data_IF_569354202827
#
_entry.id   IF_569354202827
#
_cell.length_a   1.000
_cell.length_b   1.000
_cell.length_c   1.000
_cell.angle_alpha   90.00
_cell.angle_beta   90.00
_cell.angle_gamma   90.00
#
_symmetry.space_group_name_H-M   'P 1'
#
loop_
_entity.id
_entity.type
_entity.pdbx_description
1 polymer ?
#
# COMPACT_ATOMS: atom_id res chain seq x y z
N UNK A 1 0.92 -10.12 16.28
CA UNK A 1 -0.12 -9.28 17.07
C UNK A 1 -1.59 -8.87 16.33
N UNK A 2 -2.36 -8.93 17.32
CA UNK A 2 -3.97 -8.82 16.51
C UNK A 2 -4.41 -7.65 16.33
N UNK A 3 -3.27 -6.49 16.46
CA UNK A 3 -3.28 -5.14 16.00
C UNK A 3 -2.62 -4.52 15.46
N UNK A 4 -1.52 -5.55 14.45
CA UNK A 4 -0.98 -5.18 13.92
C UNK A 4 -1.10 -4.92 12.33
N UNK A 5 -0.89 -3.11 12.05
CA UNK A 5 -0.84 -2.97 10.61
C UNK A 5 0.43 -3.10 9.62
N UNK A 6 0.33 -3.72 8.55
CA UNK A 6 1.96 -3.52 7.81
C UNK A 6 1.25 -2.22 7.01
N UNK A 7 2.84 -1.08 6.41
CA UNK A 7 2.70 -0.28 5.55
C UNK A 7 4.12 -0.79 5.14
N UNK A 8 4.07 -1.33 3.76
CA UNK A 8 4.97 -1.42 2.74
C UNK A 8 4.86 -0.45 1.33
N UNK A 9 6.09 0.01 1.11
CA UNK A 9 6.48 0.87 0.02
C UNK A 9 7.37 0.85 -0.71
N UNK A 10 6.60 0.89 -2.01
CA UNK A 10 8.00 0.80 -3.63
C UNK A 10 8.26 2.37 -3.92
N UNK A 11 9.42 2.49 -4.54
CA UNK A 11 10.18 4.01 -4.45
C UNK A 11 11.26 3.86 -5.59
N UNK A 12 11.22 4.95 -6.00
CA UNK A 12 12.46 5.35 -6.47
C UNK A 12 13.73 6.48 -6.29
N UNK A 13 12.61 7.48 -4.96
CA UNK A 13 12.77 8.73 -5.11
C UNK A 13 12.72 9.20 -3.69
N UNK A 14 12.26 7.77 -2.50
CA UNK A 14 12.22 7.73 -1.14
C UNK A 14 10.97 8.55 -0.71
N UNK A 15 10.12 9.28 -1.43
CA UNK A 15 8.64 10.03 -1.37
C UNK A 15 7.55 9.04 -0.40
N UNK A 16 7.44 7.46 -1.40
CA UNK A 16 6.84 6.98 -0.59
C UNK A 16 6.98 5.59 0.76
N UNK A 17 8.45 5.39 0.81
CA UNK A 17 8.79 5.64 2.21
C UNK A 17 8.65 6.82 3.33
N UNK A 18 9.15 8.01 2.79
CA UNK A 18 8.63 8.98 4.10
C UNK A 18 7.06 9.01 4.47
N UNK A 19 6.15 8.75 3.45
CA UNK A 19 4.96 8.76 3.67
C UNK A 19 4.49 7.46 4.28
N UNK A 20 5.00 6.16 3.98
CA UNK A 20 5.41 5.17 4.80
C UNK A 20 5.27 5.58 6.14
N UNK A 21 6.75 5.89 6.51
CA UNK A 21 6.93 6.81 8.33
C UNK A 21 6.16 7.13 8.33
N UNK A 22 5.63 8.08 7.97
CA UNK A 22 4.43 8.95 8.29
C UNK A 22 3.04 8.18 8.77
N UNK A 23 2.36 7.72 8.18
CA UNK A 23 1.07 6.21 8.50
C UNK A 23 2.00 5.61 9.44
N UNK A 24 2.84 4.86 10.05
CA UNK A 24 3.43 4.33 11.11
C UNK A 24 2.96 4.77 12.03
N UNK A 25 3.87 6.30 12.16
CA UNK A 25 3.89 6.88 13.41
C UNK A 25 2.44 7.41 13.75
N UNK A 26 1.45 7.14 12.69
CA UNK A 26 -0.44 7.96 13.30
C UNK A 26 -0.69 6.48 13.66
N UNK A 27 -0.59 5.33 13.45
CA UNK A 27 -0.92 3.95 13.37
C UNK A 27 -1.36 4.06 14.97
N UNK A 28 -0.54 4.49 15.90
CA UNK A 28 -0.66 4.04 17.47
C UNK A 28 -1.61 4.85 18.09
N UNK A 29 -2.37 5.98 17.18
CA UNK A 29 -3.17 7.05 18.15
C UNK A 29 -4.42 6.01 17.79
N UNK A 30 -4.83 5.37 16.69
CA UNK A 30 -5.28 4.25 16.13
C UNK A 30 -5.73 2.55 16.63
N UNK A 31 -4.97 3.02 18.05
CA UNK A 31 -4.31 1.40 18.62
C UNK A 31 -4.18 0.25 17.69
N UNK A 32 -3.80 0.64 16.79
CA UNK A 32 -2.97 -0.09 16.28
C UNK A 32 -1.45 0.15 15.83
N UNK A 33 -0.93 -1.17 16.00
CA UNK A 33 1.01 -1.12 16.14
C UNK A 33 1.49 -1.25 14.48
N UNK A 34 2.63 -0.31 13.99
CA UNK A 34 2.60 -0.15 12.81
C UNK A 34 3.75 -0.80 12.76
N UNK A 35 4.42 -1.56 11.55
CA UNK A 35 5.37 -2.06 10.76
C UNK A 35 5.18 -1.13 9.34
N UNK A 36 6.95 -0.79 9.12
CA UNK A 36 7.26 -0.68 7.92
C UNK A 36 7.64 -1.57 7.11
N UNK A 37 7.59 -1.84 5.77
CA UNK A 37 8.67 -3.03 5.33
C UNK A 37 8.88 -1.73 4.05
N UNK A 38 10.08 -2.03 2.95
CA UNK A 38 10.75 -2.20 1.91
C UNK A 38 9.66 -3.00 1.30
N UNK A 39 9.30 -3.17 -0.11
CA UNK A 39 8.72 -4.41 -0.94
C UNK A 39 9.61 -4.73 -1.13
N UNK A 40 10.77 -4.79 -1.34
CA UNK A 40 12.40 -5.57 -1.62
C UNK A 40 12.34 -6.95 -0.55
N UNK A 41 11.55 -6.12 0.48
CA UNK A 41 12.04 -7.04 2.31
C UNK A 41 10.81 -7.78 2.29
N UNK A 42 9.32 -7.69 1.65
CA UNK A 42 8.00 -8.33 1.77
C UNK A 42 8.02 -9.76 1.08
N UNK A 43 7.97 -10.81 1.21
CA UNK A 43 7.31 -12.04 0.97
C UNK A 43 6.43 -12.19 0.22
N UNK A 44 5.43 -13.22 -0.46
CA UNK A 44 3.86 -13.66 -0.58
C UNK A 44 3.52 -14.07 0.68
N UNK A 45 4.23 -14.95 1.02
CA UNK A 45 4.42 -15.85 2.41
C UNK A 45 3.71 -14.62 3.24
N UNK A 46 4.31 -13.51 3.61
CA UNK A 46 4.28 -12.67 4.90
C UNK A 46 2.73 -11.97 4.10
N UNK A 47 2.60 -11.48 3.03
CA UNK A 47 0.98 -11.01 2.51
C UNK A 47 -0.29 -12.12 2.68
N UNK A 48 0.05 -13.41 3.04
CA UNK A 48 -0.61 -14.68 3.32
C UNK A 48 -0.87 -14.30 4.58
N UNK A 49 -0.11 -14.31 5.78
CA UNK A 49 -0.24 -14.10 7.10
C UNK A 49 -0.81 -12.70 7.45
N UNK A 50 -0.51 -11.66 6.62
CA UNK A 50 -0.66 -10.30 6.74
C UNK A 50 -2.78 -10.18 7.08
N UNK A 51 -2.79 -9.23 7.87
CA UNK A 51 -4.40 -8.53 7.87
C UNK A 51 -4.94 -7.70 7.88
N UNK A 52 -3.86 -6.93 8.27
CA UNK A 52 -3.84 -5.28 7.97
C UNK A 52 -2.81 -5.05 6.52
N UNK A 53 -2.86 -4.00 5.74
CA UNK A 53 -2.25 -3.86 4.91
C UNK A 53 -2.21 -2.20 4.28
N UNK A 54 -1.49 -1.29 4.47
CA UNK A 54 -1.31 -0.23 3.55
C UNK A 54 -0.10 -0.25 2.36
N UNK A 55 -0.57 -0.14 1.16
CA UNK A 55 0.45 0.18 0.03
C UNK A 55 0.72 1.16 -0.22
N UNK A 56 1.99 1.82 0.12
CA UNK A 56 2.21 3.24 -0.65
C UNK A 56 3.34 3.06 -1.96
N UNK A 57 2.40 3.14 -2.86
CA UNK A 57 3.13 2.86 -4.37
C UNK A 57 3.52 3.70 -5.03
N UNK A 58 5.20 4.25 -5.55
CA UNK A 58 5.26 5.44 -6.75
C UNK A 58 4.99 4.40 -8.32
N UNK A 59 5.13 5.38 -8.91
CA UNK A 59 5.12 4.97 -10.36
C UNK A 59 6.22 5.41 -10.98
N UNK A 60 7.15 4.29 -11.58
CA UNK A 60 8.24 4.78 -12.52
C UNK A 60 8.06 4.96 -13.87
N UNK A 61 8.96 6.03 -14.17
CA UNK A 61 8.87 5.73 -16.33
C UNK A 61 7.40 6.52 -16.54
N UNK A 62 7.11 5.28 -17.44
CA UNK A 62 6.20 4.83 -18.48
C UNK A 62 4.66 4.39 -17.52
N UNK A 63 4.63 4.27 -16.51
CA UNK A 63 4.05 3.57 -15.21
C UNK A 63 4.74 1.97 -15.19
N UNK A 64 5.40 2.46 -14.76
CA UNK A 64 6.42 0.65 -14.54
C UNK A 64 6.28 0.98 -12.62
N UNK A 65 6.45 -0.18 -12.20
CA UNK A 65 6.99 -0.83 -10.60
C UNK A 65 8.06 -0.07 -10.48
N UNK A 66 8.05 0.38 -9.27
CA UNK A 66 9.47 0.35 -8.99
C UNK A 66 10.49 -0.62 -9.04
N UNK A 67 11.87 -0.24 -9.28
CA UNK A 67 12.89 -1.58 -8.96
C UNK A 67 12.89 -2.55 -7.54
N UNK A 68 12.19 -1.73 -6.53
CA UNK A 68 11.69 -2.35 -4.95
C UNK A 68 10.76 -3.26 -5.25
N UNK A 69 9.65 -2.99 -6.02
CA UNK A 69 8.83 -3.16 -5.96
C UNK A 69 8.17 -4.36 -7.00
N UNK A 70 8.78 -4.65 -8.28
CA UNK A 70 8.49 -5.26 -9.34
C UNK A 70 8.75 -6.81 -8.84
N UNK A 71 9.80 -7.18 -8.16
CA UNK A 71 9.52 -8.56 -7.78
C UNK A 71 8.37 -8.77 -7.11
N UNK A 72 8.18 -8.05 -6.35
CA UNK A 72 6.89 -8.62 -5.57
C UNK A 72 5.55 -8.82 -6.12
N UNK A 73 5.80 -7.26 -6.71
CA UNK A 73 4.53 -7.71 -8.11
C UNK A 73 4.24 -8.86 -9.00
N UNK A 74 5.30 -9.29 -9.33
CA UNK A 74 5.37 -10.17 -10.08
C UNK A 74 4.89 -11.87 -9.59
N UNK A 75 5.18 -11.67 -8.41
CA UNK A 75 5.12 -12.76 -7.20
C UNK A 75 3.55 -12.69 -6.46
N UNK A 76 3.25 -12.01 -6.75
CA UNK A 76 2.06 -11.29 -6.25
C UNK A 76 1.30 -11.86 -7.44
N UNK A 77 1.51 -11.27 -8.65
CA UNK A 77 0.28 -11.64 -9.67
C UNK A 77 0.32 -13.20 -9.93
N UNK A 78 1.62 -14.16 -9.47
CA UNK A 78 1.40 -15.46 -9.79
C UNK A 78 0.37 -16.16 -8.94
N UNK A 79 0.10 -15.70 -7.64
CA UNK A 79 -0.65 -15.75 -6.58
C UNK A 79 -1.74 -17.05 -6.93
N UNK A 80 -2.89 -17.91 -6.20
CA UNK A 80 -3.67 -18.27 -6.47
C UNK A 80 -5.00 -17.51 -6.44
N UNK A 81 -6.05 -17.27 -7.37
CA UNK A 81 -7.00 -16.25 -6.45
C UNK A 81 -7.61 -16.85 -5.33
N UNK A 82 -8.05 -16.38 -4.37
CA UNK A 82 -8.47 -16.61 -2.82
C UNK A 82 -7.35 -16.63 -1.98
N UNK A 83 -6.50 -16.67 -2.58
CA UNK A 83 -4.68 -16.53 -1.21
C UNK A 83 -5.09 -15.54 -0.40
N UNK A 84 -5.29 -14.32 -0.45
CA UNK A 84 -5.27 -13.45 0.37
C UNK A 84 -6.75 -13.24 0.94
N UNK A 85 -7.80 -13.89 0.88
CA UNK A 85 -8.79 -13.85 1.47
C UNK A 85 -9.22 -13.14 3.25
N UNK A 86 -8.32 -13.04 4.01
CA UNK A 86 -7.90 -12.95 5.15
C UNK A 86 -7.65 -11.40 5.19
N UNK A 87 -7.18 -10.83 3.93
CA UNK A 87 -6.15 -9.27 4.19
C UNK A 87 -7.51 -8.18 4.19
N UNK A 88 -7.09 -7.26 4.38
CA UNK A 88 -7.83 -6.14 4.29
C UNK A 88 -6.81 -4.90 3.93
N UNK A 89 -7.06 -4.33 3.17
CA UNK A 89 -5.58 -3.15 2.57
C UNK A 89 -6.78 -1.49 1.89
N UNK A 90 -5.89 -1.05 1.87
CA UNK A 90 -5.97 0.27 1.16
C UNK A 90 -4.75 0.52 0.17
N UNK A 91 -4.73 1.55 -0.89
CA UNK A 91 -3.40 2.22 -1.47
C UNK A 91 -3.48 3.64 -1.56
N UNK A 92 -2.23 3.71 -1.43
CA UNK A 92 -2.26 5.65 -1.44
C UNK A 92 -1.06 5.23 -2.94
N UNK A 93 -0.97 5.82 -3.82
CA UNK A 93 -0.47 5.85 -5.55
C UNK A 93 0.01 7.10 -5.10
N UNK A 94 1.45 7.31 -5.75
CA UNK A 94 1.98 8.16 -5.95
C UNK A 94 2.38 8.38 -7.76
N UNK A 95 2.33 9.74 -8.20
CA UNK A 95 2.31 9.68 -9.41
C UNK A 95 2.94 11.16 -9.98
N UNK A 96 3.04 11.37 -11.44
CA UNK A 96 2.40 12.60 -11.91
C UNK A 96 1.73 13.13 -12.92
N UNK A 97 1.09 13.96 -13.18
CA UNK A 97 -0.02 13.87 -13.73
C UNK A 97 0.84 14.62 -15.10
N UNK A 98 2.20 14.85 -15.34
CA UNK A 98 2.62 14.81 -16.34
C UNK A 98 3.08 13.87 -17.07
N UNK A 99 2.89 12.71 -16.89
CA UNK A 99 2.93 11.77 -17.41
C UNK A 99 1.33 11.19 -17.55
N UNK A 100 1.48 10.01 -19.01
CA UNK A 100 0.27 9.74 -19.34
C UNK A 100 -0.45 8.48 -18.47
N UNK A 101 0.61 7.76 -17.92
CA UNK A 101 -0.02 6.33 -16.94
C UNK A 101 0.17 7.20 -15.33
N UNK A 102 -0.57 7.76 -15.35
CA UNK A 102 -0.62 8.61 -13.79
C UNK A 102 -1.16 7.67 -12.78
N UNK A 103 -0.22 7.14 -11.98
CA UNK A 103 -0.46 6.64 -10.48
C UNK A 103 -0.43 4.78 -10.98
N UNK A 104 0.09 4.54 -12.20
CA UNK A 104 -0.10 3.20 -12.17
C UNK A 104 -0.23 1.49 -12.02
N UNK A 105 1.00 2.42 -11.11
CA UNK A 105 1.85 1.27 -10.08
C UNK A 105 1.00 1.32 -9.24
N UNK A 106 0.64 1.87 -8.17
CA UNK A 106 -0.93 1.89 -7.46
C UNK A 106 -1.91 1.37 -7.71
N UNK A 107 -2.57 1.78 -8.95
CA UNK A 107 -3.60 1.48 -9.43
C UNK A 107 -3.23 -0.28 -9.73
N UNK A 108 -2.35 -1.01 -10.37
CA UNK A 108 -2.42 -2.56 -10.19
C UNK A 108 -2.02 -3.03 -8.85
N UNK A 109 -1.27 -2.40 -7.71
CA UNK A 109 -1.64 -3.14 -6.41
C UNK A 109 -2.99 -3.00 -6.09
N UNK A 110 -3.63 -2.11 -6.19
CA UNK A 110 -5.48 -2.48 -6.16
C UNK A 110 -5.85 -3.26 -6.74
N UNK A 111 -5.70 -3.69 -8.04
CA UNK A 111 -6.03 -4.34 -8.59
C UNK A 111 -6.13 -5.91 -8.25
N UNK A 112 -4.55 -6.03 -8.12
CA UNK A 112 -3.99 -7.35 -7.76
C UNK A 112 -4.49 -7.93 -6.29
N UNK A 113 -4.46 -7.00 -5.61
CA UNK A 113 -4.60 -7.22 -4.39
C UNK A 113 -6.30 -7.66 -4.11
N UNK A 114 -7.48 -7.20 -4.86
CA UNK A 114 -8.55 -7.38 -4.95
C UNK A 114 -8.59 -8.86 -5.28
N UNK A 115 -7.97 -8.96 -6.70
CA UNK A 115 -8.27 -10.17 -7.48
C UNK A 115 -7.77 -11.67 -6.68
N UNK A 116 -6.67 -11.25 -5.74
CA UNK A 116 -6.30 -12.51 -4.93
C UNK A 116 -7.23 -12.59 -3.40
N UNK A 117 -8.32 -11.76 -3.50
CA UNK A 117 -8.99 -11.92 -2.76
C UNK A 117 -8.94 -11.10 -1.37
N UNK A 118 -7.75 -10.58 -1.14
CA UNK A 118 -8.12 -9.04 0.13
C UNK A 118 -9.38 -8.22 -0.40
N UNK A 119 -10.01 -8.03 0.84
CA UNK A 119 -11.22 -6.68 0.84
C UNK A 119 -10.18 -5.40 0.79
N UNK A 120 -10.82 -4.51 -0.11
CA UNK A 120 -10.62 -3.31 0.32
C UNK A 120 -11.06 -2.22 1.00
N UNK A 121 -10.55 -2.03 2.34
CA UNK A 121 -10.86 -1.35 3.36
C UNK A 121 -11.25 0.17 3.02
N UNK A 122 -10.49 0.93 2.26
CA UNK A 122 -10.92 2.48 1.50
C UNK A 122 -10.28 2.32 0.43
N UNK A 123 -10.70 3.34 -0.12
CA UNK A 123 -10.82 3.52 -1.88
C UNK A 123 -9.21 4.34 -1.67
N UNK A 124 -8.78 3.48 -3.11
CA UNK A 124 -7.45 4.12 -3.48
C UNK A 124 -7.36 5.67 -3.58
N UNK A 125 -6.07 6.15 -3.28
CA UNK A 125 -6.08 7.46 -3.52
C UNK A 125 -4.97 8.01 -4.76
N UNK A 126 -5.18 8.50 -5.41
CA UNK A 126 -4.03 9.11 -6.50
C UNK A 126 -3.37 10.40 -6.08
N UNK A 127 -2.00 10.40 -5.54
CA UNK A 127 -1.59 11.54 -5.18
C UNK A 127 -0.34 11.88 -6.42
N UNK A 128 -0.57 13.69 -6.79
CA UNK A 128 0.38 14.05 -7.76
C UNK A 128 1.29 14.46 -7.17
N UNK A 129 2.21 15.13 -7.49
CA UNK A 129 3.60 16.47 -6.90
C UNK A 129 3.04 16.58 -5.56
N UNK A 130 1.99 17.10 -4.93
CA UNK A 130 1.68 18.02 -4.14
C UNK A 130 0.38 16.78 -3.26
N UNK A 131 1.25 15.30 -3.09
CA UNK A 131 0.68 14.99 -2.15
C UNK A 131 0.87 14.93 -0.63
N UNK A 132 1.71 15.89 -0.20
CA UNK A 132 1.44 16.14 1.17
C UNK A 132 0.52 16.90 1.58
N UNK A 133 -0.48 17.74 0.89
CA UNK A 133 -1.93 18.43 1.26
C UNK A 133 -2.96 17.29 0.91
N UNK A 134 -2.89 15.81 0.48
CA UNK A 134 -3.80 14.85 0.84
C UNK A 134 -3.42 13.51 1.74
N UNK A 135 -2.46 13.18 1.56
CA UNK A 135 -1.78 12.16 2.42
C UNK A 135 -2.37 11.91 3.77
N UNK A 136 -2.03 12.73 4.51
CA UNK A 136 -2.97 12.96 6.07
C UNK A 136 -3.64 12.41 6.28
N UNK A 137 -4.84 12.99 5.63
CA UNK A 137 -6.19 13.05 5.59
C UNK A 137 -6.56 11.66 5.52
N UNK A 138 -5.67 11.22 4.28
CA UNK A 138 -6.69 10.34 3.66
C UNK A 138 -5.64 8.63 5.09
N UNK A 139 -4.83 8.92 5.04
CA UNK A 139 -4.09 7.74 6.17
C UNK A 139 -4.95 8.17 7.45
N UNK A 140 -5.65 9.31 8.13
CA UNK A 140 -6.48 8.88 9.12
C UNK A 140 -7.57 8.68 8.68
N UNK A 141 -8.64 8.89 7.36
CA UNK A 141 -9.75 7.92 7.63
C UNK A 141 -9.15 6.62 7.30
N UNK A 142 -8.11 5.96 7.06
CA UNK A 142 -7.55 4.86 6.52
C UNK A 142 -7.80 4.18 7.65
N UNK A 143 -6.72 5.15 8.50
CA UNK A 143 -6.31 4.32 9.77
C UNK A 143 -7.67 4.01 10.81
N UNK A 144 -8.72 4.72 10.69
CA UNK A 144 -9.88 5.52 11.21
C UNK A 144 -11.01 3.68 11.05
N UNK A 145 -10.80 3.37 9.84
CA UNK A 145 -11.49 2.18 9.20
C UNK A 145 -10.79 1.00 9.34
N UNK A 146 -9.86 0.78 9.42
CA UNK A 146 -8.87 -0.40 10.29
C UNK A 146 -8.86 -0.57 11.35
N UNK A 147 -9.24 0.55 12.66
CA UNK A 147 -9.56 0.75 14.15
C UNK A 147 -10.85 -0.17 14.01
N UNK A 148 -11.72 0.38 13.60
CA UNK A 148 -13.16 -0.15 13.52
C UNK A 148 -13.46 -1.78 13.30
N UNK A 149 -12.20 -2.51 12.77
CA UNK A 149 -12.77 -3.98 12.36
C UNK A 149 -11.34 -4.51 13.54
N UNK A 150 -10.98 -3.69 14.45
CA UNK A 150 -10.14 -4.51 16.11
C UNK A 150 -11.37 -5.15 16.55
#
# INVERSE_FOLDING_TARGET
>A
MENEIMVMFGTETGNAEELAETAVGMASSYDLAGKILDMEDVTVDMLQECKRLIVVCSTWGDGEQPVNAQDLYDSTMEMTDGSLSGLEFAVLALGDTAFDLFCESGKEWDIVLENKGGTRINERIDCDTDYDDYAEDWFEKTLEKFQATL
#
